data_IF_638346870878
#
_entry.id   IF_638346870878
#
_cell.length_a   1.000
_cell.length_b   1.000
_cell.length_c   1.000
_cell.angle_alpha   90.00
_cell.angle_beta   90.00
_cell.angle_gamma   90.00
#
_symmetry.space_group_name_H-M   'P 1'
#
loop_
_entity.id
_entity.type
_entity.pdbx_description
1 polymer ?
#
# COMPACT_ATOMS: atom_id res chain seq x y z
N UNK A 1 1.25 54.02 11.76
CA UNK A 1 2.12 52.55 12.30
C UNK A 1 0.85 51.11 12.36
N UNK A 2 0.79 50.60 11.50
CA UNK A 2 -0.42 49.26 12.03
C UNK A 2 0.67 48.08 13.12
N UNK A 3 0.00 48.22 13.98
CA UNK A 3 0.40 47.07 14.83
C UNK A 3 0.50 45.41 14.55
N UNK A 4 1.48 45.24 14.07
CA UNK A 4 1.60 43.95 13.81
C UNK A 4 1.31 42.96 14.66
N UNK A 5 0.16 41.90 13.33
CA UNK A 5 -0.57 40.99 14.02
C UNK A 5 -0.02 39.58 14.72
N UNK A 6 0.68 39.56 15.61
CA UNK A 6 1.58 38.90 16.57
C UNK A 6 0.46 37.65 16.89
N UNK A 7 0.26 36.78 15.90
CA UNK A 7 -0.59 35.59 16.63
C UNK A 7 -0.45 35.26 17.89
N UNK A 8 -1.04 35.02 18.73
CA UNK A 8 -0.78 34.35 20.50
C UNK A 8 0.10 33.67 20.27
N UNK A 9 0.50 32.77 20.92
CA UNK A 9 0.83 31.27 20.83
C UNK A 9 -0.18 30.09 20.94
N UNK A 10 -0.91 30.50 21.89
CA UNK A 10 -2.39 29.88 22.33
C UNK A 10 -3.07 29.95 20.46
N UNK A 11 -3.19 30.79 20.11
CA UNK A 11 -4.34 30.65 19.13
C UNK A 11 -3.63 29.84 18.20
N UNK A 12 -2.07 30.05 17.79
CA UNK A 12 -1.19 28.96 16.82
C UNK A 12 -1.70 27.55 17.27
N UNK A 13 -1.71 27.24 18.17
CA UNK A 13 -1.82 25.83 18.78
C UNK A 13 -3.24 25.66 18.78
N UNK A 14 -4.23 26.27 18.64
CA UNK A 14 -5.41 25.84 18.82
C UNK A 14 -5.80 25.68 17.31
N UNK A 15 -5.51 26.44 16.16
CA UNK A 15 -5.00 26.20 14.73
C UNK A 15 -4.61 24.89 14.50
N UNK A 16 -3.55 24.54 14.79
CA UNK A 16 -3.06 23.15 14.86
C UNK A 16 -4.17 22.06 15.47
N UNK A 17 -4.56 22.31 16.54
CA UNK A 17 -5.39 21.20 17.13
C UNK A 17 -7.08 20.90 16.33
N UNK A 18 -7.57 21.90 15.59
CA UNK A 18 -8.36 22.48 14.53
C UNK A 18 -8.12 21.32 13.29
N UNK A 19 -6.67 21.57 13.12
CA UNK A 19 -6.31 20.95 11.25
C UNK A 19 -5.87 19.57 12.09
N UNK A 20 -5.77 19.03 13.08
CA UNK A 20 -5.38 17.98 13.71
C UNK A 20 -6.85 17.50 13.57
N UNK A 21 -7.99 17.51 14.21
CA UNK A 21 -9.56 17.21 14.07
C UNK A 21 -9.59 16.57 12.42
N UNK A 22 -9.81 17.61 12.01
CA UNK A 22 -9.73 17.75 10.38
C UNK A 22 -9.07 16.41 9.65
N UNK A 23 -7.74 16.60 9.71
CA UNK A 23 -6.96 15.35 9.90
C UNK A 23 -7.45 13.84 10.35
N UNK A 24 -7.87 14.13 11.36
CA UNK A 24 -8.18 12.66 12.47
C UNK A 24 -10.16 12.14 11.61
N UNK A 25 -10.60 12.80 11.32
CA UNK A 25 -11.94 13.03 10.26
C UNK A 25 -11.89 12.48 8.71
N UNK A 26 -10.42 12.52 8.09
CA UNK A 26 -10.44 11.98 7.16
C UNK A 26 -9.49 11.13 6.71
N UNK A 27 -8.98 10.44 7.90
CA UNK A 27 -8.20 9.53 8.22
C UNK A 27 -7.10 9.45 7.11
N UNK A 28 -6.39 11.11 7.39
CA UNK A 28 -5.23 11.20 7.18
C UNK A 28 -3.88 11.24 8.04
N UNK A 29 -4.07 9.61 8.60
CA UNK A 29 -3.04 9.48 9.84
C UNK A 29 -1.52 9.94 9.57
N UNK A 30 -0.54 9.62 8.62
CA UNK A 30 0.60 9.90 8.33
C UNK A 30 0.85 11.74 8.61
N UNK A 31 -0.47 12.50 7.62
CA UNK A 31 -0.69 13.73 8.21
C UNK A 31 -0.92 14.14 9.95
N UNK A 32 -1.58 13.83 10.03
CA UNK A 32 -1.94 14.08 11.61
C UNK A 32 -0.74 13.89 12.63
N UNK A 33 -0.16 12.81 12.20
CA UNK A 33 1.38 12.38 12.89
C UNK A 33 2.31 13.61 12.72
N UNK A 34 2.45 14.24 11.47
CA UNK A 34 3.22 15.53 11.76
C UNK A 34 2.76 16.60 12.47
N UNK A 35 1.26 16.89 12.49
CA UNK A 35 0.80 18.16 12.94
C UNK A 35 0.89 17.25 14.87
N UNK A 36 0.37 16.40 15.28
CA UNK A 36 0.78 16.09 16.65
C UNK A 36 2.52 16.52 16.68
N UNK A 37 3.16 16.11 16.39
CA UNK A 37 4.36 16.36 16.59
C UNK A 37 4.94 17.44 16.78
N UNK A 38 4.43 18.41 15.52
CA UNK A 38 4.66 20.31 15.99
C UNK A 38 3.57 20.49 17.14
N UNK A 39 2.46 20.40 18.02
CA UNK A 39 2.04 20.40 19.03
C UNK A 39 2.96 19.87 19.96
N UNK A 40 3.56 18.88 20.43
CA UNK A 40 5.00 18.16 20.99
C UNK A 40 5.80 19.28 20.96
N UNK A 41 6.34 19.84 19.97
CA UNK A 41 7.50 20.16 19.99
C UNK A 41 7.16 21.76 20.66
N UNK A 42 6.31 22.26 20.63
CA UNK A 42 5.57 23.63 21.03
C UNK A 42 5.44 23.47 22.98
N UNK A 43 4.74 22.18 23.13
CA UNK A 43 4.60 21.79 25.01
C UNK A 43 4.29 20.34 24.46
N UNK A 44 5.61 19.68 24.66
CA UNK A 44 6.09 18.74 25.17
C UNK A 44 5.29 18.00 26.30
N UNK A 45 4.96 18.82 27.22
CA UNK A 45 3.79 17.90 28.32
C UNK A 45 2.26 17.69 28.07
N UNK A 46 2.21 18.33 27.20
CA UNK A 46 0.66 18.24 26.49
C UNK A 46 0.32 16.68 26.27
N UNK A 47 -0.40 16.34 27.67
CA UNK A 47 -0.79 15.05 27.64
C UNK A 47 -1.84 14.62 26.40
N UNK A 48 -3.02 15.41 26.12
CA UNK A 48 -3.37 15.11 24.62
C UNK A 48 -3.25 14.76 23.48
N UNK A 49 -1.88 16.17 23.46
CA UNK A 49 -1.00 15.44 22.19
C UNK A 49 -0.15 14.23 22.16
N UNK A 50 0.35 14.40 23.28
CA UNK A 50 1.09 12.67 23.80
C UNK A 50 0.18 11.25 23.45
N UNK A 51 -1.10 11.08 24.44
CA UNK A 51 -2.12 9.86 24.06
C UNK A 51 -2.49 10.51 22.17
N UNK A 52 -2.81 11.14 21.93
CA UNK A 52 -2.98 11.04 20.23
C UNK A 52 -1.71 10.50 19.43
N UNK A 53 -1.07 10.76 19.72
CA UNK A 53 0.58 10.91 19.45
C UNK A 53 0.67 8.95 18.96
N UNK A 54 0.08 8.65 20.09
CA UNK A 54 0.87 6.74 21.33
C UNK A 54 -0.12 6.15 19.97
N UNK A 55 -1.80 6.86 19.93
CA UNK A 55 -2.71 6.04 19.09
C UNK A 55 -2.57 6.37 17.71
N UNK A 56 -1.86 7.42 17.05
CA UNK A 56 -1.63 7.36 15.52
C UNK A 56 -0.73 6.25 15.29
N UNK A 57 0.52 6.47 16.20
CA UNK A 57 1.74 5.49 15.92
C UNK A 57 1.12 3.97 15.78
N UNK A 58 0.41 3.51 16.46
CA UNK A 58 -0.49 2.48 16.73
C UNK A 58 -1.57 2.16 15.44
N UNK A 59 -2.03 3.35 14.74
CA UNK A 59 -3.04 3.15 14.17
C UNK A 59 -2.29 3.27 12.31
N UNK A 60 -1.30 3.37 12.58
CA UNK A 60 -0.53 3.50 11.05
C UNK A 60 0.38 1.89 11.69
N UNK A 61 0.08 1.07 12.26
CA UNK A 61 0.99 -0.09 12.54
C UNK A 61 2.36 0.06 12.76
N UNK A 62 2.93 0.83 13.47
CA UNK A 62 4.38 1.11 14.00
C UNK A 62 4.32 0.38 15.58
N UNK A 63 3.62 -0.47 15.61
CA UNK A 63 4.25 -1.07 17.13
C UNK A 63 5.24 -0.79 17.93
N UNK A 64 6.38 -1.07 17.12
CA UNK A 64 7.93 -1.30 17.68
C UNK A 64 8.29 0.22 18.27
N UNK A 65 7.78 1.22 17.45
CA UNK A 65 7.69 2.38 18.00
C UNK A 65 6.82 3.32 19.30
N UNK A 66 5.50 2.33 18.60
CA UNK A 66 4.59 2.70 20.11
C UNK A 66 4.78 2.39 21.35
N UNK A 67 5.91 1.04 21.62
CA UNK A 67 6.03 0.39 22.69
C UNK A 67 7.21 1.47 23.46
N UNK A 68 7.46 1.99 22.73
CA UNK A 68 8.77 2.88 23.38
C UNK A 68 8.22 4.09 23.35
N UNK A 69 6.97 4.37 23.11
CA UNK A 69 6.15 5.79 23.95
C UNK A 69 6.23 5.81 25.74
N UNK A 70 6.65 6.43 26.34
CA UNK A 70 5.83 6.99 27.62
C UNK A 70 4.26 6.85 28.05
N UNK A 71 4.17 7.86 26.70
CA UNK A 71 2.27 7.77 26.70
C UNK A 71 1.56 6.62 26.25
N UNK A 72 2.33 5.51 25.79
CA UNK A 72 1.05 4.23 26.05
C UNK A 72 0.85 4.07 27.11
N UNK A 73 -0.68 3.53 26.64
CA UNK A 73 -1.26 2.87 27.89
C UNK A 73 -1.20 1.27 27.78
N UNK A 74 -1.22 0.59 29.34
CA UNK A 74 -0.84 -0.55 29.17
C UNK A 74 -2.11 -1.61 28.49
N UNK A 75 -3.18 -1.11 28.05
CA UNK A 75 -3.82 -2.23 27.18
C UNK A 75 -2.91 -1.56 25.74
N UNK A 76 -3.05 -0.37 25.66
CA UNK A 76 -2.44 -0.29 24.17
C UNK A 76 -1.13 -0.71 24.28
N UNK A 77 -0.51 -1.18 24.96
CA UNK A 77 0.92 -1.75 24.93
C UNK A 77 0.66 -3.22 25.06
N UNK A 78 -0.51 -4.05 25.36
CA UNK A 78 -0.34 -5.30 25.68
C UNK A 78 -0.62 -5.62 23.95
N UNK A 79 -1.71 -4.66 23.35
CA UNK A 79 -2.65 -4.90 21.97
C UNK A 79 -1.10 -4.69 20.98
N UNK A 80 -0.10 -3.64 20.77
CA UNK A 80 1.47 -3.78 20.48
C UNK A 80 2.31 -5.26 21.03
N UNK A 81 2.28 -5.94 21.78
CA UNK A 81 2.74 -6.81 21.72
C UNK A 81 2.29 -7.87 21.22
N UNK A 82 1.09 -8.34 21.53
CA UNK A 82 -0.15 -8.93 20.62
C UNK A 82 0.49 -9.01 19.20
N UNK A 83 0.75 -7.79 18.59
CA UNK A 83 0.58 -7.40 17.11
C UNK A 83 2.09 -7.94 16.41
N UNK A 84 3.04 -7.82 17.75
CA UNK A 84 4.44 -8.56 17.50
C UNK A 84 4.74 -10.02 17.90
N UNK A 85 3.94 -10.38 17.76
CA UNK A 85 3.90 -12.00 18.19
C UNK A 85 4.65 -12.33 19.23
N UNK A 86 4.48 -11.65 20.47
CA UNK A 86 5.07 -11.44 21.98
C UNK A 86 3.57 -11.70 22.93
N UNK A 87 2.77 -13.12 22.61
CA UNK A 87 1.67 -13.18 23.44
C UNK A 87 1.50 -13.30 25.32
N UNK A 88 2.96 -14.12 25.43
CA UNK A 88 3.49 -13.94 27.36
C UNK A 88 3.77 -12.53 27.82
N UNK A 89 4.29 -12.16 27.25
CA UNK A 89 4.01 -10.58 27.72
C UNK A 89 3.20 -9.60 27.39
N UNK A 90 2.55 -10.13 26.20
CA UNK A 90 1.05 -8.86 26.25
C UNK A 90 -0.16 -9.68 27.31
N UNK A 91 -0.24 -10.51 27.68
CA UNK A 91 -0.66 -11.32 28.67
C UNK A 91 -0.62 -10.52 29.84
N UNK A 92 0.98 -10.40 30.18
CA UNK A 92 1.50 -10.15 31.78
C UNK A 92 1.21 -8.54 31.67
N UNK A 93 1.30 -7.66 30.69
CA UNK A 93 0.49 -6.51 30.78
C UNK A 93 -0.65 -6.37 31.14
N UNK A 94 -1.64 -7.15 29.88
CA UNK A 94 -3.24 -6.67 30.27
C UNK A 94 -3.87 -7.16 31.67
N UNK A 95 -3.15 -8.30 31.79
CA UNK A 95 -3.09 -8.30 33.66
C UNK A 95 -3.05 -7.46 34.00
N UNK A 96 -2.00 -6.38 34.34
CA UNK A 96 -1.64 -5.38 34.75
C UNK A 96 -2.95 -3.90 34.62
N UNK A 97 -3.49 -4.26 33.30
CA UNK A 97 -4.51 -2.91 32.52
C UNK A 97 -5.52 -2.64 33.39
N UNK A 98 -5.82 -1.74 34.17
CA UNK A 98 -7.20 -1.52 35.08
C UNK A 98 -8.29 -1.01 33.81
N UNK A 99 -8.99 -1.86 33.50
CA UNK A 99 -10.57 -1.63 33.40
C UNK A 99 -11.06 -2.66 32.75
N UNK A 100 -12.19 -2.94 32.68
CA UNK A 100 -13.19 -4.16 32.19
C UNK A 100 -13.73 -3.89 30.88
N UNK A 101 -12.65 -3.42 30.16
CA UNK A 101 -13.02 -3.13 28.27
C UNK A 101 -13.49 -3.96 27.46
N UNK A 102 -14.31 -3.80 27.06
CA UNK A 102 -15.11 -5.08 25.79
C UNK A 102 -13.47 -5.18 24.86
N UNK A 103 -12.90 -4.34 24.47
CA UNK A 103 -11.84 -4.40 23.93
C UNK A 103 -10.59 -5.35 24.33
N UNK A 104 -10.10 -5.15 25.83
CA UNK A 104 -9.18 -6.09 26.38
C UNK A 104 -9.77 -6.86 26.63
N UNK A 105 -10.83 -7.58 26.72
CA UNK A 105 -11.55 -8.87 26.74
C UNK A 105 -11.54 -9.32 25.51
N UNK A 106 -12.08 -9.11 24.36
CA UNK A 106 -11.27 -9.74 23.03
C UNK A 106 -9.85 -10.04 22.95
N UNK A 107 -8.76 -8.86 23.27
CA UNK A 107 -7.69 -9.02 23.55
C UNK A 107 -6.96 -10.60 24.11
N UNK A 108 -7.48 -10.87 25.43
CA UNK A 108 -7.60 -11.69 26.49
C UNK A 108 -8.08 -12.90 25.80
N UNK A 109 -9.01 -13.31 24.93
CA UNK A 109 -9.54 -14.19 24.03
C UNK A 109 -8.61 -15.10 23.41
N UNK A 110 -8.22 -13.52 22.25
CA UNK A 110 -7.04 -13.66 21.10
C UNK A 110 -5.98 -14.34 22.07
N UNK A 111 -5.30 -13.98 22.96
CA UNK A 111 -4.25 -13.97 23.42
C UNK A 111 -4.26 -15.35 24.10
N UNK A 112 -5.53 -15.51 24.62
CA UNK A 112 -5.50 -16.99 25.06
C UNK A 112 -5.31 -18.37 24.34
N UNK A 113 -6.38 -17.59 23.08
CA UNK A 113 -6.42 -18.54 21.85
C UNK A 113 -4.66 -18.98 21.06
N UNK A 114 -3.36 -18.16 20.97
CA UNK A 114 -2.65 -18.20 21.28
C UNK A 114 -1.82 -18.49 21.58
N UNK A 115 -2.22 -18.98 22.89
CA UNK A 115 -1.28 -19.70 24.19
C UNK A 115 -1.67 -20.88 24.04
N UNK A 116 -2.68 -21.18 23.63
CA UNK A 116 -3.06 -22.52 23.27
C UNK A 116 -4.30 -23.24 24.96
N UNK A 117 -4.47 -22.35 25.09
CA UNK A 117 -5.75 -22.28 26.56
C UNK A 117 -6.99 -22.08 25.75
N UNK A 118 -7.18 -23.60 25.14
CA UNK A 118 -8.51 -22.94 24.07
C UNK A 118 -9.46 -23.05 24.67
N UNK A 119 -10.13 -23.82 25.62
CA UNK A 119 -10.82 -23.90 26.88
C UNK A 119 -11.57 -22.65 27.07
N UNK A 120 -10.60 -21.88 27.83
CA UNK A 120 -10.42 -20.10 28.23
C UNK A 120 -11.04 -19.16 26.78
N UNK A 121 -9.87 -19.40 25.50
CA UNK A 121 -10.36 -18.44 24.42
C UNK A 121 -11.68 -18.94 23.98
N UNK A 122 -12.68 -20.14 24.36
CA UNK A 122 -13.76 -20.68 23.83
C UNK A 122 -14.45 -19.99 24.70
N UNK A 123 -14.56 -20.24 26.20
CA UNK A 123 -15.13 -19.07 27.54
C UNK A 123 -15.73 -17.84 27.16
N UNK A 124 -14.08 -17.33 26.88
CA UNK A 124 -14.72 -15.83 26.89
C UNK A 124 -15.45 -15.24 25.37
N UNK A 125 -14.71 -16.00 23.95
CA UNK A 125 -15.77 -15.65 22.99
C UNK A 125 -17.60 -15.67 23.01
N UNK A 126 -17.80 -17.45 24.15
CA UNK A 126 -18.84 -17.18 24.23
C UNK A 126 -19.83 -16.60 24.78
N UNK A 127 -19.14 -15.66 25.94
CA UNK A 127 -19.55 -14.78 26.89
C UNK A 127 -19.28 -13.25 25.81
N UNK A 128 -18.57 -12.84 25.33
CA UNK A 128 -18.73 -12.20 24.45
C UNK A 128 -19.60 -12.04 23.31
N UNK A 129 -19.78 -13.24 22.93
CA UNK A 129 -21.20 -13.17 21.77
C UNK A 129 -22.46 -13.00 22.71
N UNK A 130 -22.68 -13.77 23.40
CA UNK A 130 -23.78 -13.71 24.11
C UNK A 130 -24.05 -12.05 24.83
N UNK A 131 -22.87 -11.25 24.96
CA UNK A 131 -23.50 -9.85 25.13
C UNK A 131 -23.15 -8.81 24.38
N UNK A 132 -22.95 -9.53 22.59
CA UNK A 132 -23.09 -8.42 21.38
C UNK A 132 -24.08 -7.88 21.00
N UNK A 133 -24.52 -7.20 20.25
CA UNK A 133 -25.61 -6.83 19.57
C UNK A 133 -25.84 -7.31 18.45
N UNK A 134 -26.97 -8.19 18.18
CA UNK A 134 -27.58 -9.21 16.87
C UNK A 134 -26.88 -8.83 15.75
N UNK A 135 -27.18 -7.28 15.63
CA UNK A 135 -26.81 -6.34 14.17
C UNK A 135 -25.33 -5.50 14.01
N UNK A 136 -24.56 -6.30 15.00
CA UNK A 136 -23.22 -5.77 15.36
C UNK A 136 -22.22 -6.53 14.20
N UNK A 137 -21.52 -6.09 12.84
CA UNK A 137 -20.70 -6.76 12.36
C UNK A 137 -19.65 -7.73 13.35
N UNK A 138 -19.08 -7.21 14.97
CA UNK A 138 -18.72 -8.00 16.13
C UNK A 138 -18.86 -8.80 15.97
N UNK A 139 -19.98 -9.90 16.46
CA UNK A 139 -20.42 -11.16 16.33
C UNK A 139 -20.37 -11.88 15.46
N UNK A 140 -20.05 -11.73 14.25
CA UNK A 140 -20.04 -12.42 12.78
C UNK A 140 -18.07 -12.69 13.20
N UNK A 141 -17.39 -11.69 13.56
CA UNK A 141 -16.03 -12.06 13.74
C UNK A 141 -16.26 -12.87 15.27
N UNK A 142 -16.63 -13.22 16.40
CA UNK A 142 -16.78 -13.70 17.28
C UNK A 142 -17.23 -14.77 16.87
N UNK A 143 -18.33 -15.18 16.34
CA UNK A 143 -19.06 -16.80 16.13
C UNK A 143 -17.44 -17.15 15.37
N UNK A 144 -16.83 -16.84 14.50
CA UNK A 144 -16.04 -17.52 13.33
C UNK A 144 -14.81 -17.74 14.32
N UNK A 145 -14.23 -16.79 15.76
CA UNK A 145 -13.30 -17.08 16.27
C UNK A 145 -13.79 -18.24 17.36
N UNK A 146 -14.93 -18.61 17.88
CA UNK A 146 -15.56 -19.34 19.01
C UNK A 146 -15.53 -20.75 17.92
N UNK A 147 -16.07 -21.20 16.37
CA UNK A 147 -15.32 -21.91 15.69
C UNK A 147 -14.47 -22.31 15.80
N UNK A 148 -13.14 -21.82 15.21
CA UNK A 148 -11.95 -22.26 15.38
C UNK A 148 -11.64 -22.48 16.62
N UNK A 149 -11.87 -22.26 18.09
CA UNK A 149 -12.03 -22.57 19.48
C UNK A 149 -12.09 -24.05 19.07
N UNK A 150 -13.56 -23.97 19.28
CA UNK A 150 -14.14 -25.59 18.87
C UNK A 150 -13.39 -26.89 18.29
N UNK A 151 -13.02 -26.19 17.20
CA UNK A 151 -12.61 -26.81 16.43
C UNK A 151 -11.03 -27.29 17.03
N UNK A 152 -10.46 -26.49 17.11
CA UNK A 152 -9.17 -26.82 18.04
C UNK A 152 -9.14 -27.76 19.37
N UNK A 153 -10.36 -27.74 19.97
CA UNK A 153 -10.49 -28.69 20.78
C UNK A 153 -10.56 -30.23 20.47
N UNK A 154 -11.73 -30.22 19.36
CA UNK A 154 -12.36 -31.29 18.81
C UNK A 154 -11.45 -31.79 17.99
N UNK A 155 -10.09 -31.31 17.32
CA UNK A 155 -8.86 -31.92 17.24
C UNK A 155 -8.15 -32.33 17.83
N UNK A 156 -7.61 -31.72 19.12
CA UNK A 156 -7.44 -32.45 20.20
C UNK A 156 -7.06 -33.62 20.57
N UNK A 157 -9.03 -33.30 21.09
CA UNK A 157 -9.77 -34.74 21.46
C UNK A 157 -9.50 -36.18 20.65
N UNK A 158 -9.51 -35.69 19.48
CA UNK A 158 -9.58 -36.80 18.30
C UNK A 158 -7.29 -37.51 18.14
N UNK A 159 -6.84 -36.43 18.57
CA UNK A 159 -5.83 -36.94 18.29
C UNK A 159 -5.04 -38.06 19.12
N UNK A 160 -5.49 -38.55 20.26
CA UNK A 160 -5.41 -39.82 21.35
C UNK A 160 -6.14 -41.11 19.82
N UNK A 161 -7.27 -41.11 19.64
CA UNK A 161 -7.99 -41.97 18.83
C UNK A 161 -7.92 -42.27 17.76
N UNK A 162 -7.20 -41.20 16.75
CA UNK A 162 -6.30 -41.55 15.88
C UNK A 162 -5.25 -42.15 15.22
N UNK A 163 -4.64 -41.41 16.50
CA UNK A 163 -3.20 -42.55 16.98
C UNK A 163 -3.24 -43.85 17.55
N UNK A 164 -4.29 -44.11 18.15
CA UNK A 164 -4.53 -45.73 18.38
C UNK A 164 -5.51 -46.43 17.49
N UNK A 165 -6.09 -46.10 16.04
CA UNK A 165 -6.61 -46.44 15.27
C UNK A 165 -5.42 -46.77 13.96
N UNK A 166 -4.34 -45.28 14.15
CA UNK A 166 -2.89 -46.28 13.63
C UNK A 166 -2.18 -47.42 14.07
N UNK A 167 -2.06 -47.33 15.23
CA UNK A 167 -1.31 -48.45 15.85
C UNK A 167 -2.29 -49.55 16.23
N UNK A 168 -3.52 -49.88 15.96
CA UNK A 168 -4.36 -51.04 15.77
C UNK A 168 -4.71 -51.30 14.74
N UNK A 169 -4.58 -51.12 13.76
CA UNK A 169 -4.15 -51.18 12.55
C UNK A 169 -3.32 -52.24 12.01
N UNK A 170 -2.97 -52.99 12.94
CA UNK A 170 -1.55 -53.91 12.87
C UNK A 170 -0.78 -54.43 11.48
N UNK A 171 -1.41 -53.73 10.35
CA UNK A 171 -0.91 -54.85 9.26
C UNK A 171 -1.45 -53.19 7.81
N UNK A 172 -0.67 -52.03 8.22
CA UNK A 172 -0.42 -50.88 7.30
C UNK A 172 0.52 -50.15 7.33
N UNK A 173 1.70 -51.07 7.15
CA UNK A 173 2.97 -50.16 7.05
C UNK A 173 2.80 -49.11 6.44
N UNK A 174 3.79 -48.08 7.48
CA UNK A 174 3.85 -46.65 7.05
C UNK A 174 4.21 -46.77 5.31
N UNK A 175 3.31 -46.36 4.32
CA UNK A 175 3.61 -46.73 3.02
C UNK A 175 5.01 -45.98 2.96
N UNK A 176 5.89 -46.29 2.27
CA UNK A 176 7.66 -45.83 1.70
C UNK A 176 7.42 -44.39 2.07
N UNK A 177 8.04 -43.64 2.01
CA UNK A 177 7.94 -41.94 1.53
C UNK A 177 7.72 -41.68 -0.23
N UNK A 178 8.11 -43.02 -1.02
CA UNK A 178 7.65 -43.36 -2.16
C UNK A 178 6.50 -43.36 -2.37
N UNK A 179 5.83 -43.90 -1.92
CA UNK A 179 4.62 -44.21 -2.25
C UNK A 179 3.30 -42.79 -1.09
N UNK A 180 3.87 -42.19 -0.50
CA UNK A 180 3.50 -40.75 0.06
C UNK A 180 3.22 -40.01 -0.63
N UNK A 181 4.54 -39.89 -1.55
CA UNK A 181 4.50 -38.93 -2.45
C UNK A 181 4.39 -39.13 -3.74
N UNK A 182 3.85 -40.43 -3.96
CA UNK A 182 2.87 -40.73 -5.40
C UNK A 182 1.85 -40.60 -5.12
N UNK A 183 1.49 -40.51 -3.79
CA UNK A 183 -0.24 -40.33 -3.78
C UNK A 183 -0.95 -38.77 -3.89
N UNK A 184 -2.10 -38.65 -4.43
CA UNK A 184 -1.95 -37.45 -4.73
C UNK A 184 -3.46 -36.99 -3.18
N UNK A 185 -2.05 -35.76 -2.66
CA UNK A 185 -2.92 -35.40 -1.60
C UNK A 185 -4.51 -35.34 -1.40
N UNK A 186 -5.41 -35.67 -2.10
CA UNK A 186 -6.76 -35.59 -1.81
C UNK A 186 -6.99 -36.81 -1.40
N UNK A 187 -6.01 -38.14 -1.41
CA UNK A 187 -6.54 -39.60 -0.41
C UNK A 187 -6.06 -39.39 0.97
N UNK A 188 -5.02 -38.91 1.20
CA UNK A 188 -4.28 -38.82 2.01
C UNK A 188 -5.32 -38.29 3.77
N UNK A 189 -5.46 -37.11 3.26
CA UNK A 189 -6.38 -36.51 3.96
C UNK A 189 -7.80 -37.39 4.71
N UNK A 190 -8.10 -37.63 6.03
CA UNK A 190 -9.69 -37.92 6.10
C UNK A 190 -10.50 -37.25 5.30
N UNK A 191 -10.94 -37.27 4.41
CA UNK A 191 -12.17 -36.73 3.79
C UNK A 191 -13.08 -36.25 4.46
N UNK A 192 -13.30 -34.62 5.63
CA UNK A 192 -13.57 -34.15 6.56
C UNK A 192 -14.98 -34.70 5.94
N UNK A 193 -16.03 -35.31 6.59
CA UNK A 193 -17.49 -36.04 6.87
C UNK A 193 -18.09 -34.51 6.42
N UNK A 194 -18.59 -34.21 5.42
CA UNK A 194 -19.41 -33.00 4.84
C UNK A 194 -20.71 -33.29 5.37
N UNK A 195 -20.64 -32.87 6.70
CA UNK A 195 -21.67 -32.41 7.17
C UNK A 195 -21.96 -30.64 6.55
N UNK A 196 -23.06 -30.60 5.85
CA UNK A 196 -23.61 -30.08 5.66
C UNK A 196 -23.19 -27.94 5.95
N UNK A 197 -22.95 -28.00 5.00
CA UNK A 197 -22.65 -25.94 5.33
C UNK A 197 -23.17 -26.38 3.37
N UNK A 198 -24.18 -25.34 3.01
CA UNK A 198 -24.64 -24.52 1.94
C UNK A 198 -23.62 -22.89 1.73
N UNK A 199 -23.36 -23.43 0.62
CA UNK A 199 -23.12 -22.09 0.21
C UNK A 199 -22.42 -20.69 1.20
N UNK A 200 -20.73 -20.30 0.37
CA UNK A 200 -20.41 -19.34 0.63
C UNK A 200 -19.25 -19.24 0.59
N UNK A 201 -18.20 -19.21 -0.38
CA UNK A 201 -17.13 -18.35 -0.68
C UNK A 201 -16.12 -18.79 0.49
N UNK A 202 -15.35 -19.44 0.02
CA UNK A 202 -13.78 -19.76 0.68
C UNK A 202 -12.45 -20.56 -0.27
N UNK A 203 -12.11 -19.53 -1.53
CA UNK A 203 -11.42 -20.05 -2.16
C UNK A 203 -10.81 -18.28 -2.42
N UNK A 204 -10.32 -17.98 -1.54
CA UNK A 204 -8.89 -17.13 -1.72
C UNK A 204 -7.52 -16.83 -0.30
N UNK A 205 -7.52 -17.63 0.09
CA UNK A 205 -6.14 -17.65 0.69
C UNK A 205 -4.99 -18.75 1.10
N UNK A 206 -4.76 -19.14 0.24
CA UNK A 206 -3.50 -19.75 -0.46
C UNK A 206 -2.52 -20.08 -1.50
N UNK A 207 -2.02 -18.40 -1.69
CA UNK A 207 -1.80 -18.26 -2.90
C UNK A 207 0.25 -17.18 -2.54
N UNK A 208 0.34 -17.34 -1.58
CA UNK A 208 1.41 -16.37 -1.26
C UNK A 208 2.20 -16.99 0.29
N UNK A 209 2.95 -17.93 -0.20
CA UNK A 209 3.89 -17.98 1.13
C UNK A 209 4.94 -19.14 -0.15
N UNK A 210 5.45 -18.96 -0.84
CA UNK A 210 6.92 -19.16 -1.53
C UNK A 210 7.78 -18.43 -2.57
N UNK A 211 8.53 -17.61 -1.77
CA UNK A 211 9.79 -17.36 -2.47
C UNK A 211 11.10 -16.48 -1.57
N UNK A 212 11.93 -17.37 -0.78
CA UNK A 212 12.95 -16.41 -0.09
C UNK A 212 14.39 -16.83 -0.98
N UNK A 213 14.73 -15.75 -1.80
CA UNK A 213 15.84 -15.92 -2.54
C UNK A 213 16.79 -14.53 -3.27
N UNK A 214 17.34 -14.08 -1.86
CA UNK A 214 19.00 -13.36 -2.32
C UNK A 214 18.98 -12.08 -3.36
N UNK A 215 18.88 -10.85 -3.48
CA UNK A 215 20.16 -10.45 -3.23
C UNK A 215 20.42 -8.74 -3.10
N UNK A 216 21.65 -8.49 -1.99
CA UNK A 216 22.52 -7.07 -2.57
C UNK A 216 21.98 -5.88 -1.89
N UNK A 217 22.83 -5.57 -1.01
CA UNK A 217 22.76 -3.80 -0.62
C UNK A 217 23.41 -2.73 -1.77
N UNK A 218 22.49 -1.81 -2.09
CA UNK A 218 23.61 -0.82 -1.95
C UNK A 218 22.90 0.85 -1.72
N UNK A 219 23.50 1.27 -0.88
CA UNK A 219 23.37 2.94 -0.19
C UNK A 219 23.29 3.55 -1.59
N UNK A 220 22.28 4.96 -0.88
CA UNK A 220 22.58 6.18 -1.50
C UNK A 220 21.62 6.97 -1.20
N UNK A 221 21.42 8.01 -0.80
CA UNK A 221 21.09 9.61 -1.15
C UNK A 221 20.13 9.92 -1.21
N UNK A 222 19.67 10.69 -0.35
CA UNK A 222 18.33 12.00 -0.19
C UNK A 222 18.69 12.98 -1.20
N UNK A 223 17.84 13.52 -1.76
CA UNK A 223 18.05 15.11 -2.15
C UNK A 223 16.83 15.83 -1.45
N UNK A 224 17.57 17.26 -1.06
CA UNK A 224 16.88 18.29 -0.20
C UNK A 224 16.17 19.12 -1.58
N UNK A 225 15.14 19.59 -0.77
CA UNK A 225 15.14 21.29 -1.07
C UNK A 225 14.35 21.70 -2.42
N UNK A 226 13.67 22.16 -2.88
CA UNK A 226 12.51 23.56 -2.77
C UNK A 226 11.89 23.19 -3.05
N UNK A 227 10.98 24.75 -2.02
CA UNK A 227 11.26 25.74 -2.39
C UNK A 227 10.01 26.66 -3.77
N UNK A 228 8.92 26.66 -3.46
CA UNK A 228 8.23 27.31 -4.16
C UNK A 228 7.28 28.48 -3.07
N UNK A 229 7.10 29.25 -3.23
CA UNK A 229 6.97 30.62 -2.52
C UNK A 229 6.02 30.98 -3.40
N UNK A 230 5.11 31.92 -2.65
CA UNK A 230 3.79 32.24 -3.09
C UNK A 230 4.13 33.41 -4.02
N UNK A 231 2.49 33.49 -4.93
CA UNK A 231 1.95 34.86 -5.37
C UNK A 231 0.47 34.79 -5.18
N UNK A 232 0.21 35.57 -4.26
CA UNK A 232 -0.95 35.84 -4.44
C UNK A 232 -1.42 37.35 -5.27
N UNK A 233 -2.43 37.97 -5.67
CA UNK A 233 -3.14 38.56 -5.56
C UNK A 233 -4.52 39.15 -6.41
N UNK A 234 -5.49 39.53 -6.18
CA UNK A 234 -6.56 40.51 -6.32
C UNK A 234 -7.10 40.22 -8.04
N UNK A 235 -8.33 40.45 -7.96
CA UNK A 235 -9.58 41.42 -7.39
C UNK A 235 -10.80 40.63 -7.76
N UNK A 236 -12.08 41.03 -7.32
CA UNK A 236 -13.36 41.02 -7.17
C UNK A 236 -13.91 41.27 -8.19
N UNK A 237 -15.09 40.53 -8.48
CA UNK A 237 -16.64 41.23 -8.65
C UNK A 237 -17.61 40.21 -8.69
N UNK A 238 -18.47 40.52 -8.53
CA UNK A 238 -20.13 39.77 -7.77
C UNK A 238 -20.19 38.79 -9.06
N UNK A 239 -21.30 37.65 -9.05
CA UNK A 239 -22.58 37.20 -9.86
C UNK A 239 -22.15 35.37 -10.28
N UNK A 240 -22.87 34.70 -9.09
CA UNK A 240 -23.21 32.75 -9.56
C UNK A 240 -24.28 33.08 -10.73
N UNK A 241 -24.44 31.95 -11.26
CA UNK A 241 -23.36 30.55 -11.38
C UNK A 241 -24.09 29.83 -12.85
N UNK A 242 -22.77 29.47 -13.42
CA UNK A 242 -22.78 29.11 -14.71
C UNK A 242 -21.39 27.86 -14.47
N UNK A 243 -21.64 26.51 -14.52
CA UNK A 243 -20.83 25.52 -14.67
C UNK A 243 -19.29 26.48 -15.91
N UNK A 244 -18.70 26.82 -15.80
CA UNK A 244 -17.56 26.96 -16.55
C UNK A 244 -16.45 25.53 -16.48
N UNK A 245 -16.39 24.37 -17.23
CA UNK A 245 -14.95 23.56 -17.29
C UNK A 245 -13.71 24.51 -17.47
N UNK A 246 -12.89 24.60 -16.44
CA UNK A 246 -11.57 25.48 -16.80
C UNK A 246 -10.81 25.13 -18.48
N UNK A 247 -10.56 25.71 -19.05
CA UNK A 247 -10.72 25.42 -20.69
C UNK A 247 -8.82 24.48 -20.44
N UNK A 248 -8.59 24.53 -18.78
CA UNK A 248 -6.96 23.92 -19.10
C UNK A 248 -7.20 22.29 -18.97
N UNK A 249 -8.62 21.40 -18.58
CA UNK A 249 -8.76 20.49 -18.50
C UNK A 249 -8.93 19.79 -20.18
N UNK A 250 -9.03 20.79 -21.24
CA UNK A 250 -8.99 20.98 -22.67
C UNK A 250 -8.07 20.27 -23.43
N UNK A 251 -7.00 20.62 -22.85
CA UNK A 251 -5.38 20.05 -23.47
C UNK A 251 -5.20 18.79 -22.69
N UNK A 252 -5.26 18.23 -22.04
CA UNK A 252 -4.96 17.23 -21.30
C UNK A 252 -4.71 16.09 -22.53
N UNK A 253 -3.29 15.67 -22.77
CA UNK A 253 -3.36 14.21 -23.79
C UNK A 253 -4.30 12.88 -23.52
N UNK A 254 -5.42 12.58 -24.22
CA UNK A 254 -5.90 11.27 -24.36
C UNK A 254 -5.17 10.38 -23.17
N UNK A 255 -6.12 9.84 -22.14
CA UNK A 255 -5.61 8.77 -21.20
C UNK A 255 -4.94 7.77 -22.16
N UNK A 256 -3.85 6.95 -21.76
CA UNK A 256 -3.13 5.66 -22.28
C UNK A 256 -4.24 4.87 -22.90
N UNK A 257 -4.55 4.52 -23.60
CA UNK A 257 -5.31 3.04 -24.06
C UNK A 257 -5.67 1.86 -23.41
N UNK A 258 -3.87 1.04 -22.92
CA UNK A 258 -3.55 0.31 -21.63
C UNK A 258 -3.73 0.73 -20.08
N UNK A 259 -4.75 1.74 -20.02
CA UNK A 259 -5.12 2.20 -18.40
C UNK A 259 -5.97 1.11 -17.94
N UNK A 260 -6.63 0.37 -18.36
CA UNK A 260 -8.18 -0.64 -18.08
C UNK A 260 -7.88 -1.92 -18.61
N UNK A 261 -6.33 -1.95 -18.53
CA UNK A 261 -6.33 -3.38 -18.80
C UNK A 261 -5.21 -4.38 -17.30
N UNK A 262 -5.68 -4.80 -17.06
CA UNK A 262 -5.03 -5.31 -15.79
C UNK A 262 -3.04 -5.37 -15.88
N UNK A 263 -2.62 -5.22 -14.81
CA UNK A 263 -1.35 -4.75 -14.70
C UNK A 263 -0.29 -6.11 -15.58
N UNK A 264 -0.50 -7.32 -15.20
CA UNK A 264 -0.08 -8.83 -16.03
C UNK A 264 -0.24 -8.84 -17.04
N UNK A 265 -1.66 -8.10 -17.76
CA UNK A 265 -1.88 -8.56 -19.18
C UNK A 265 -1.66 -6.87 -20.06
N UNK A 266 -0.75 -5.71 -19.20
CA UNK A 266 -0.15 -4.35 -19.90
C UNK A 266 1.00 -5.45 -20.58
N UNK A 267 1.04 -5.39 -21.81
CA UNK A 267 2.62 -5.20 -22.48
C UNK A 267 3.82 -4.46 -21.90
N UNK A 268 4.33 -5.58 -21.90
CA UNK A 268 5.68 -5.38 -21.54
C UNK A 268 6.33 -4.02 -22.19
N UNK A 269 7.42 -3.27 -21.21
CA UNK A 269 7.67 -2.35 -21.94
C UNK A 269 8.94 -2.59 -23.19
N UNK A 270 9.36 -3.94 -23.08
CA UNK A 270 10.02 -4.59 -23.76
C UNK A 270 9.39 -4.64 -25.73
N UNK A 271 7.82 -5.18 -25.32
CA UNK A 271 6.82 -5.78 -26.09
C UNK A 271 6.34 -4.11 -26.69
N UNK A 272 6.41 -2.78 -25.85
CA UNK A 272 5.89 -1.64 -26.58
C UNK A 272 7.35 -1.31 -27.67
N UNK A 273 8.35 -1.55 -27.09
CA UNK A 273 9.30 -1.00 -27.33
C UNK A 273 9.42 -1.88 -29.28
N UNK A 274 8.76 -3.13 -29.28
CA UNK A 274 8.77 -3.80 -30.19
C UNK A 274 8.20 -3.55 -31.19
N UNK A 275 6.91 -3.10 -31.03
CA UNK A 275 5.45 -2.82 -31.64
C UNK A 275 5.87 -1.13 -31.95
N UNK A 276 6.84 -0.69 -31.32
CA UNK A 276 7.07 0.85 -31.83
C UNK A 276 7.87 1.03 -32.92
N UNK A 277 9.20 -0.39 -33.27
CA UNK A 277 9.82 -0.80 -33.99
C UNK A 277 9.11 -1.31 -35.35
N UNK A 278 8.29 -2.00 -35.08
CA UNK A 278 7.73 -2.19 -36.28
C UNK A 278 6.32 -1.71 -37.07
N UNK A 279 5.84 -1.09 -36.22
CA UNK A 279 5.20 0.73 -37.02
C UNK A 279 6.40 1.46 -37.38
N UNK A 280 7.40 1.36 -37.05
CA UNK A 280 9.01 2.75 -37.89
C UNK A 280 9.29 1.09 -39.06
N UNK A 281 9.17 0.47 -39.17
CA UNK A 281 9.29 -0.89 -40.22
C UNK A 281 8.51 -0.71 -41.34
N UNK A 282 7.25 -0.26 -40.67
CA UNK A 282 5.81 -0.69 -41.75
C UNK A 282 5.94 1.04 -42.57
N UNK A 283 5.96 2.10 -41.72
CA UNK A 283 6.16 3.64 -42.48
C UNK A 283 7.35 3.52 -43.40
N UNK A 284 8.34 2.95 -42.89
CA UNK A 284 9.05 3.15 -44.20
C UNK A 284 9.19 2.25 -45.18
N UNK A 285 8.68 0.75 -45.52
CA UNK A 285 7.87 0.19 -46.27
C UNK A 285 6.70 1.22 -47.43
N UNK A 286 5.76 1.58 -46.39
CA UNK A 286 4.87 2.46 -47.35
C UNK A 286 5.57 3.88 -47.75
N UNK A 287 6.40 4.42 -47.50
CA UNK A 287 6.97 5.55 -48.23
C UNK A 287 8.01 5.03 -49.55
N UNK A 288 8.39 3.75 -49.52
CA UNK A 288 9.29 3.05 -50.56
C UNK A 288 8.62 2.69 -51.41
N UNK A 289 7.07 2.25 -51.53
CA UNK A 289 6.06 1.57 -52.22
C UNK A 289 5.77 2.83 -53.01
N UNK A 290 5.59 4.12 -51.58
CA UNK A 290 4.51 5.14 -52.53
C UNK A 290 5.63 6.00 -53.37
N UNK A 291 6.55 5.96 -53.10
CA UNK A 291 8.42 6.80 -54.04
C UNK A 291 8.27 5.80 -55.63
N UNK A 292 8.23 4.39 -55.43
CA UNK A 292 8.12 3.38 -56.11
C UNK A 292 7.09 3.49 -57.28
N UNK A 293 5.71 3.92 -56.58
CA UNK A 293 4.82 4.45 -57.80
C UNK A 293 4.46 5.78 -58.39
N UNK A 294 5.57 6.44 -57.71
CA UNK A 294 5.42 7.99 -58.91
C UNK A 294 6.37 8.19 -59.59
N UNK A 295 7.40 7.13 -59.98
CA UNK A 295 8.38 7.23 -61.19
C UNK A 295 7.83 6.95 -62.24
N UNK A 296 6.81 6.36 -62.81
CA UNK A 296 6.71 5.84 -64.02
C UNK A 296 5.10 6.38 -64.48
N UNK A 297 5.36 7.37 -65.17
CA UNK A 297 4.15 7.54 -65.99
C UNK A 297 3.68 9.32 -66.36
N UNK A 298 4.14 10.20 -66.81
CA UNK A 298 3.75 11.28 -67.62
C UNK A 298 4.64 11.93 -68.72
N UNK A 299 4.45 12.00 -69.88
CA UNK A 299 5.16 12.29 -71.07
C UNK A 299 4.96 13.92 -71.31
N UNK A 300 5.38 14.93 -71.62
CA UNK A 300 5.32 15.89 -71.54
C UNK A 300 4.31 16.44 -72.87
N UNK A 301 3.50 17.69 -72.91
CA UNK A 301 3.63 18.48 -73.94
C UNK A 301 3.42 19.94 -72.85
N UNK A 302 4.22 21.36 -73.80
CA UNK A 302 3.97 22.69 -73.40
C UNK A 302 4.16 23.69 -74.12
N UNK A 303 3.92 25.25 -74.16
CA UNK A 303 3.81 26.15 -73.17
C UNK A 303 2.79 27.14 -73.99
N UNK A 304 2.83 28.82 -73.84
CA UNK A 304 4.06 29.76 -73.65
C UNK A 304 3.69 30.36 -72.55
N UNK A 305 4.85 31.20 -71.94
CA UNK A 305 5.38 32.47 -71.71
C UNK A 305 4.76 33.33 -70.59
N UNK A 306 4.90 34.01 -69.26
CA UNK A 306 6.08 35.23 -69.35
C UNK A 306 7.37 34.95 -68.46
N UNK A 307 7.96 36.01 -68.38
CA UNK A 307 9.53 35.91 -67.58
C UNK A 307 9.45 36.92 -66.94
N UNK A 308 10.63 37.64 -66.13
CA UNK A 308 12.11 36.63 -65.33
C UNK A 308 12.59 37.24 -64.57
N UNK A 309 13.51 36.68 -63.99
CA UNK A 309 14.90 37.55 -62.96
C UNK A 309 14.92 36.83 -61.24
N UNK A 310 15.97 36.61 -60.57
CA UNK A 310 17.80 35.92 -60.58
C UNK A 310 18.57 35.72 -59.72
N UNK A 311 19.20 34.90 -59.69
CA UNK A 311 20.40 34.67 -58.65
C UNK A 311 20.70 34.33 -57.57
N UNK A 312 21.60 33.64 -57.11
CA UNK A 312 22.80 32.44 -57.14
C UNK A 312 23.60 32.96 -56.01
N UNK A 313 24.00 31.28 -55.73
CA UNK A 313 25.38 30.73 -55.50
C UNK A 313 25.75 31.00 -53.66
N UNK A 314 26.09 29.72 -53.10
CA UNK A 314 26.82 28.76 -53.22
C UNK A 314 27.63 28.23 -52.12
N UNK A 315 28.60 26.86 -52.11
CA UNK A 315 28.87 26.10 -51.13
C UNK A 315 30.00 26.77 -49.91
N UNK A 316 29.78 25.44 -49.22
CA UNK A 316 30.83 25.73 -48.43
C UNK A 316 30.96 24.71 -46.82
N UNK A 317 32.10 24.13 -46.43
CA UNK A 317 32.42 22.84 -45.32
C UNK A 317 32.81 23.57 -44.29
N UNK A 318 33.04 22.79 -42.92
CA UNK A 318 34.19 22.28 -42.16
C UNK A 318 34.68 22.69 -41.09
N UNK A 319 35.30 22.23 -40.23
CA UNK A 319 35.06 22.90 -38.80
C UNK A 319 36.45 22.84 -37.23
N UNK A 320 35.96 23.13 -36.56
CA UNK A 320 37.12 23.22 -35.54
C UNK A 320 36.92 24.09 -33.97
N UNK A 321 36.94 23.91 -32.70
CA UNK A 321 37.84 23.05 -32.08
C UNK A 321 38.73 23.80 -31.27
N UNK A 322 38.93 23.32 -29.78
CA UNK A 322 39.51 24.08 -28.78
C UNK A 322 38.15 24.08 -27.56
N UNK A 323 38.75 23.95 -26.19
CA UNK A 323 39.93 23.31 -25.63
C UNK A 323 40.41 24.61 -24.84
N UNK A 324 39.78 24.49 -22.92
CA UNK A 324 41.04 25.46 -22.42
C UNK A 324 40.79 24.81 -20.59
N UNK A 325 42.43 25.14 -20.58
CA UNK A 325 42.41 24.66 -19.19
C UNK A 325 43.63 25.67 -18.49
N UNK A 326 43.50 26.13 -17.24
CA UNK A 326 44.57 26.84 -16.94
C UNK A 326 43.41 27.30 -15.21
N UNK A 327 44.00 27.56 -14.11
CA UNK A 327 45.40 27.15 -13.22
C UNK A 327 45.64 27.99 -12.20
N UNK A 328 45.26 27.09 -11.27
CA UNK A 328 45.94 27.06 -9.66
C UNK A 328 46.26 28.13 -8.71
N UNK A 329 46.02 28.61 -7.68
CA UNK A 329 46.63 29.05 -6.43
C UNK A 329 45.81 29.19 -5.58
N UNK A 330 46.66 28.71 -4.21
CA UNK A 330 48.15 28.91 -3.85
C UNK A 330 48.09 30.14 -2.94
N UNK A 331 47.29 29.42 -1.64
CA UNK A 331 47.73 30.32 0.00
C UNK A 331 47.73 29.58 0.58
N UNK A 332 49.17 29.03 1.40
CA UNK A 332 49.60 29.74 2.73
C UNK A 332 49.55 28.71 4.09
#
# INVERSE_FOLDING_TARGET
MAPSNAVSPQQAQQKLYRTLHDQLDLALYPQALRTVNKLLARDPQDQLARQTHSQLVVALDRYPDALRLDSTDDATRAYCLYKLARPQEARTVLEQAAGDDRANQVLEAQLSYRLGDYERARDLFDELAATAEADSPELADLEANLTACTAQLDFVAEIPTTLANLSSSGSRAIPPIDELEARPLALVLPAASTSNLGGGAAAAAAAAATDRGKRTRTARRRPRGARFAASATTTSEEGAPFLRIPAELAQQPAPAEDRWIPKRQRPSMRDALLQAKEKQRGRKRDKVLAAMAATQGAAAVPPPSDEPKAKATGAGAKPGGGGNKKKKGGRK
#
